data_IF_065944820598
#
_entry.id   IF_065944820598
#
_cell.length_a   1.000
_cell.length_b   1.000
_cell.length_c   1.000
_cell.angle_alpha   90.00
_cell.angle_beta   90.00
_cell.angle_gamma   90.00
#
_symmetry.space_group_name_H-M   'P 1'
#
loop_
_entity.id
_entity.type
_entity.pdbx_description
1 polymer ?
#
# COMPACT_ATOMS: atom_id res chain seq x y z
N UNK A 1 -5.77 -17.62 6.87
CA UNK A 1 -6.07 -16.46 5.83
C UNK A 1 -4.69 -16.06 5.34
N UNK A 2 -4.33 -15.01 6.05
CA UNK A 2 -2.71 -14.28 5.66
C UNK A 2 -1.44 -15.49 5.04
N UNK A 3 -1.55 -15.84 6.24
CA UNK A 3 -0.72 -17.13 5.97
C UNK A 3 -0.83 -17.93 4.38
N UNK A 4 -2.10 -18.13 4.03
CA UNK A 4 -2.87 -19.06 2.84
C UNK A 4 -1.99 -17.64 1.63
N UNK A 5 -2.68 -16.54 1.88
CA UNK A 5 -1.96 -15.68 0.58
C UNK A 5 -0.60 -15.36 0.36
N UNK A 6 0.22 -15.80 1.68
CA UNK A 6 1.83 -15.40 1.37
C UNK A 6 2.37 -17.24 1.24
N UNK A 7 1.60 -18.46 1.20
CA UNK A 7 1.88 -19.31 0.37
C UNK A 7 1.74 -19.64 -1.29
N UNK A 8 0.53 -18.28 -1.76
CA UNK A 8 0.15 -18.10 -3.04
C UNK A 8 1.43 -17.14 -3.67
N UNK A 9 1.32 -16.26 -2.45
CA UNK A 9 2.54 -15.02 -2.92
C UNK A 9 3.99 -16.10 -3.27
N UNK A 10 4.51 -17.22 -2.55
CA UNK A 10 6.11 -17.62 -2.54
C UNK A 10 5.91 -18.75 -3.99
N UNK A 11 4.91 -18.92 -3.80
CA UNK A 11 4.50 -19.77 -5.49
C UNK A 11 4.83 -19.29 -6.46
N UNK A 12 4.36 -17.81 -6.67
CA UNK A 12 4.42 -16.91 -7.81
C UNK A 12 5.86 -16.48 -7.64
N UNK A 13 6.69 -16.11 -6.51
CA UNK A 13 8.03 -16.04 -6.15
C UNK A 13 8.80 -17.39 -7.10
N UNK A 14 8.40 -17.92 -6.61
CA UNK A 14 9.48 -19.71 -7.64
C UNK A 14 9.16 -19.85 -8.94
N UNK A 15 8.05 -19.24 -9.29
CA UNK A 15 7.70 -18.82 -10.72
C UNK A 15 8.57 -17.72 -11.35
N UNK A 16 8.73 -16.44 -10.99
CA UNK A 16 8.92 -15.66 -11.41
C UNK A 16 10.65 -15.17 -11.13
N UNK A 17 11.34 -15.04 -11.63
CA UNK A 17 13.12 -14.71 -11.59
C UNK A 17 12.88 -13.47 -10.55
N UNK A 18 13.83 -13.13 -10.10
CA UNK A 18 14.30 -12.77 -9.10
C UNK A 18 14.62 -11.14 -9.70
N UNK A 19 15.36 -11.59 -10.28
CA UNK A 19 15.95 -9.74 -11.27
C UNK A 19 14.70 -9.05 -11.50
N UNK A 20 13.37 -9.75 -12.26
CA UNK A 20 12.37 -8.78 -13.24
C UNK A 20 11.82 -8.63 -11.86
N UNK A 21 11.57 -9.27 -10.73
CA UNK A 21 10.90 -9.15 -9.48
C UNK A 21 11.96 -7.35 -8.87
N UNK A 22 12.82 -7.25 -8.81
CA UNK A 22 14.09 -6.52 -8.34
C UNK A 22 14.05 -5.17 -9.35
N UNK A 23 13.71 -5.61 -10.59
CA UNK A 23 13.47 -4.21 -11.21
C UNK A 23 12.46 -3.82 -11.28
N UNK A 24 11.11 -4.08 -11.33
CA UNK A 24 9.87 -3.56 -11.04
C UNK A 24 9.95 -3.05 -9.30
N UNK A 25 10.70 -3.26 -8.77
CA UNK A 25 10.71 -2.97 -6.97
C UNK A 25 10.30 -3.62 -6.44
N UNK A 26 9.85 -4.96 -6.65
CA UNK A 26 8.63 -5.31 -5.94
C UNK A 26 8.91 -6.36 -4.57
N UNK A 27 8.81 -5.81 -3.40
CA UNK A 27 8.64 -6.77 -2.68
C UNK A 27 7.49 -7.08 -1.97
N UNK A 28 6.92 -8.06 -1.71
CA UNK A 28 5.34 -7.95 -0.74
C UNK A 28 5.60 -8.62 0.90
N UNK A 29 4.50 -8.14 1.07
CA UNK A 29 4.84 -7.84 2.64
C UNK A 29 4.81 -9.08 3.28
N UNK A 30 5.12 -9.76 4.17
CA UNK A 30 5.07 -10.71 5.18
C UNK A 30 3.62 -10.73 5.90
N UNK A 31 2.81 -11.55 6.51
CA UNK A 31 2.01 -12.15 7.04
C UNK A 31 2.02 -11.04 8.28
N UNK A 32 2.51 -11.39 8.74
CA UNK A 32 3.20 -10.84 10.10
C UNK A 32 3.21 -9.39 10.37
N UNK A 33 4.31 -8.89 9.04
CA UNK A 33 4.09 -7.29 8.86
C UNK A 33 2.94 -6.87 8.99
N UNK A 34 2.32 -7.28 7.57
CA UNK A 34 0.64 -7.00 7.03
C UNK A 34 -0.29 -6.95 8.55
N UNK A 35 0.04 -8.43 9.52
CA UNK A 35 -0.96 -7.83 10.64
C UNK A 35 -0.37 -6.37 11.18
N UNK A 36 0.54 -6.24 11.50
CA UNK A 36 1.10 -5.02 12.25
C UNK A 36 1.12 -3.66 11.70
N UNK A 37 0.89 -3.72 9.96
CA UNK A 37 0.36 -2.47 9.73
C UNK A 37 -1.01 -1.83 9.59
N UNK A 38 -1.78 -3.28 9.89
CA UNK A 38 -3.31 -3.44 10.00
C UNK A 38 -3.82 -2.69 11.73
N UNK A 39 -2.99 -2.50 11.98
CA UNK A 39 -3.42 -1.84 13.46
C UNK A 39 -3.91 -0.56 13.24
N UNK A 40 -5.18 -0.39 12.17
CA UNK A 40 -5.63 0.89 12.21
C UNK A 40 -6.38 1.44 13.60
N UNK A 41 -6.38 2.77 13.94
CA UNK A 41 -7.46 2.90 14.75
C UNK A 41 -9.10 3.10 14.44
N UNK A 42 -10.15 3.13 15.42
CA UNK A 42 -10.97 2.57 15.20
C UNK A 42 -11.83 4.10 15.96
N UNK A 43 -11.34 5.05 15.03
CA UNK A 43 -11.83 6.49 15.59
C UNK A 43 -13.20 6.88 14.14
N UNK A 44 -13.87 5.53 13.94
CA UNK A 44 -14.68 6.29 12.68
C UNK A 44 -15.90 5.65 13.10
N UNK A 45 -17.15 6.64 13.24
CA UNK A 45 -18.50 5.61 13.50
C UNK A 45 -18.65 4.32 12.71
N UNK A 46 -19.71 3.79 13.72
CA UNK A 46 -19.91 2.65 12.70
C UNK A 46 -20.62 2.31 11.88
N UNK A 47 -21.27 2.84 11.52
CA UNK A 47 -22.21 2.87 10.21
C UNK A 47 -21.73 3.77 9.42
N UNK A 48 -20.81 4.27 8.95
CA UNK A 48 -19.39 4.92 7.83
C UNK A 48 -19.13 3.93 7.27
N UNK A 49 -19.58 4.24 5.52
CA UNK A 49 -18.68 3.95 4.76
C UNK A 49 -16.95 4.04 5.12
N UNK A 50 -16.51 3.37 5.22
CA UNK A 50 -14.99 3.22 5.16
C UNK A 50 -14.24 2.70 4.08
N UNK A 51 -13.76 4.00 3.27
CA UNK A 51 -12.97 3.81 2.26
C UNK A 51 -11.04 3.59 2.34
N UNK A 52 -10.73 2.82 1.64
CA UNK A 52 -9.81 1.56 1.90
C UNK A 52 -8.78 2.34 0.44
N UNK A 53 -7.52 2.82 0.66
CA UNK A 53 -7.11 2.50 -0.87
C UNK A 53 -5.72 1.39 -0.28
N UNK A 54 -5.47 0.80 -1.49
CA UNK A 54 -3.72 0.18 -1.09
C UNK A 54 -3.40 0.20 -2.74
N UNK A 55 -2.49 1.25 -3.12
CA UNK A 55 -1.38 1.61 -4.15
C UNK A 55 -0.57 1.09 -4.40
N UNK A 56 -0.48 -0.01 -5.60
CA UNK A 56 0.59 -0.96 -5.76
C UNK A 56 0.31 -2.07 -4.61
N UNK A 57 -1.20 -2.84 -5.07
CA UNK A 57 -1.65 -3.81 -3.89
C UNK A 57 -0.60 -5.25 -4.11
N UNK A 58 0.09 -5.21 -5.21
CA UNK A 58 0.75 -6.65 -4.95
C UNK A 58 -0.18 -7.84 -5.55
N UNK A 59 -0.13 -8.63 -3.99
CA UNK A 59 -0.98 -9.52 -3.34
C UNK A 59 -2.21 -9.53 -2.98
N UNK A 60 -2.23 -8.31 -2.38
CA UNK A 60 -3.74 -7.38 -2.05
C UNK A 60 -3.82 -7.99 -0.40
N UNK A 61 -2.33 -8.68 0.37
CA UNK A 61 -2.14 -9.02 2.02
C UNK A 61 -2.38 -7.85 2.21
N UNK A 62 -2.00 -6.56 2.41
CA UNK A 62 -2.17 -5.58 3.37
C UNK A 62 -3.99 -5.15 3.68
N UNK A 63 -4.19 -4.89 2.03
CA UNK A 63 -5.81 -4.89 2.63
C UNK A 63 -6.76 -5.52 2.77
N UNK A 64 -5.95 -7.13 3.17
CA UNK A 64 -7.13 -8.16 3.23
C UNK A 64 -6.70 -8.33 5.10
N UNK A 65 -5.48 -7.33 5.22
CA UNK A 65 -5.41 -7.37 7.12
C UNK A 65 -6.13 -6.02 7.24
N UNK A 66 -6.50 -5.37 6.57
CA UNK A 66 -6.67 -3.99 7.18
C UNK A 66 -8.65 -4.57 7.15
N UNK A 67 -9.09 -4.81 5.96
CA UNK A 67 -10.49 -5.86 6.22
C UNK A 67 -10.94 -6.17 7.34
N UNK A 68 -9.88 -7.72 7.21
CA UNK A 68 -10.17 -8.19 8.91
C UNK A 68 -10.39 -7.47 9.82
N UNK A 69 -8.98 -6.43 10.50
CA UNK A 69 -9.10 -5.59 11.29
C UNK A 69 -10.46 -4.99 11.54
N UNK A 70 -11.09 -3.99 10.40
CA UNK A 70 -12.35 -3.11 10.33
C UNK A 70 -13.12 -4.16 10.69
N UNK A 71 -13.73 -5.31 10.06
CA UNK A 71 -14.75 -6.37 10.20
C UNK A 71 -14.80 -6.88 11.76
N UNK A 72 -13.62 -7.37 12.34
CA UNK A 72 -13.63 -7.93 13.49
C UNK A 72 -13.39 -6.22 14.80
N UNK A 73 -13.76 -5.20 13.99
CA UNK A 73 -13.93 -3.95 14.90
C UNK A 73 -15.44 -3.58 14.88
N UNK A 74 -16.50 -3.94 14.13
CA UNK A 74 -17.13 -3.77 13.82
C UNK A 74 -18.30 -3.25 12.63
N UNK A 75 -17.02 -2.46 11.81
CA UNK A 75 -17.50 -1.81 10.46
C UNK A 75 -18.04 -2.80 9.97
N UNK A 76 -18.99 -2.33 9.12
CA UNK A 76 -19.89 -3.51 8.45
C UNK A 76 -20.12 -2.40 6.59
N UNK A 77 -19.06 -1.13 6.42
CA UNK A 77 -19.40 -0.97 5.49
C UNK A 77 -17.95 -0.31 4.69
N UNK A 78 -18.12 -0.92 3.69
CA UNK A 78 -16.09 -0.60 3.23
C UNK A 78 -16.25 -0.56 1.72
N UNK A 79 -15.35 -0.13 1.33
CA UNK A 79 -15.15 0.41 -0.40
C UNK A 79 -13.79 0.36 -0.48
N UNK A 80 -13.21 -0.37 -1.15
CA UNK A 80 -11.97 -0.84 -1.24
C UNK A 80 -11.58 -1.20 -2.61
N UNK A 81 -10.36 0.25 -2.56
CA UNK A 81 -9.84 0.48 -4.28
C UNK A 81 -8.23 -0.35 -3.88
N UNK A 82 -8.01 -0.90 -4.94
CA UNK A 82 -6.71 -1.54 -5.38
C UNK A 82 -6.29 -1.54 -6.16
N UNK A 83 -5.05 -0.86 -6.81
CA UNK A 83 -4.10 -0.52 -7.55
C UNK A 83 -2.97 -1.33 -8.04
N UNK A 84 -3.09 -1.95 -8.86
CA UNK A 84 -1.81 -2.63 -9.71
C UNK A 84 -1.90 -2.70 -11.27
N UNK A 85 -0.99 -2.58 -11.73
CA UNK A 85 -0.13 -3.02 -12.84
C UNK A 85 0.46 -4.38 -12.91
N UNK A 86 0.98 -4.62 -12.29
CA UNK A 86 1.48 -5.85 -12.66
C UNK A 86 0.73 -7.09 -12.85
N UNK A 87 0.42 -7.18 -14.31
CA UNK A 87 -0.60 -8.90 -14.45
C UNK A 87 0.00 -10.03 -14.35
N UNK A 88 1.29 -10.16 -14.08
CA UNK A 88 2.05 -11.21 -13.57
C UNK A 88 1.35 -11.88 -12.07
N UNK A 89 0.98 -10.64 -11.22
CA UNK A 89 0.82 -11.12 -9.62
C UNK A 89 -1.12 -11.11 -9.64
N UNK A 90 -1.59 -10.80 -10.50
CA UNK A 90 -2.92 -10.97 -10.66
C UNK A 90 -3.66 -12.01 -10.34
N UNK A 91 -3.25 -13.03 -10.67
CA UNK A 91 -3.99 -14.56 -10.03
C UNK A 91 -3.79 -14.49 -8.03
N UNK A 92 -3.11 -13.84 -7.88
CA UNK A 92 -2.63 -14.12 -6.30
C UNK A 92 -3.51 -13.21 -5.66
N UNK A 93 -3.74 -11.72 -6.50
CA UNK A 93 -4.59 -10.70 -6.35
C UNK A 93 -6.00 -11.33 -6.05
N UNK A 94 -6.61 -11.88 -7.32
CA UNK A 94 -7.75 -12.29 -7.47
C UNK A 94 -8.07 -13.12 -6.17
N UNK A 95 -7.56 -14.41 -5.79
CA UNK A 95 -7.31 -15.18 -4.89
C UNK A 95 -7.85 -14.24 -3.56
N UNK A 96 -7.04 -13.34 -3.44
CA UNK A 96 -7.31 -12.28 -2.14
C UNK A 96 -7.93 -11.59 -2.20
N UNK A 97 -9.37 -11.51 -3.25
CA UNK A 97 -10.08 -10.04 -3.77
C UNK A 97 -11.32 -11.44 -3.38
N UNK A 98 -11.15 -12.54 -4.13
CA UNK A 98 -12.40 -13.60 -3.37
C UNK A 98 -12.01 -13.74 -1.94
N UNK A 99 -11.18 -13.71 -0.82
CA UNK A 99 -10.86 -14.35 0.32
C UNK A 99 -11.66 -12.81 1.09
N UNK A 100 -11.27 -11.82 0.52
CA UNK A 100 -12.05 -10.69 1.01
C UNK A 100 -13.71 -10.44 1.07
N UNK A 101 -14.11 -10.87 -0.06
CA UNK A 101 -15.29 -11.05 -0.19
C UNK A 101 -15.84 -11.92 0.68
N UNK A 102 -15.68 -13.18 0.74
CA UNK A 102 -16.02 -14.11 1.37
C UNK A 102 -15.70 -14.03 3.30
N UNK A 103 -14.92 -12.89 3.88
CA UNK A 103 -15.05 -12.66 5.06
C UNK A 103 -15.86 -11.56 5.20
N UNK A 104 -15.74 -10.62 4.31
CA UNK A 104 -17.27 -9.56 4.41
C UNK A 104 -18.23 -10.23 4.52
N UNK A 105 -18.86 -11.28 3.69
CA UNK A 105 -19.91 -12.12 3.74
C UNK A 105 -20.15 -12.50 5.39
N UNK A 106 -19.22 -13.40 5.17
CA UNK A 106 -19.53 -13.97 6.81
C UNK A 106 -19.37 -13.36 8.42
N UNK A 107 -19.47 -11.95 7.94
CA UNK A 107 -19.32 -10.36 8.85
C UNK A 107 -20.90 -9.82 8.63
N UNK A 108 -21.39 -10.59 7.51
CA UNK A 108 -23.07 -9.50 7.09
C UNK A 108 -22.56 -8.07 6.66
N UNK A 109 -21.48 -7.77 5.94
CA UNK A 109 -21.02 -6.87 5.46
C UNK A 109 -21.30 -6.42 4.45
N UNK A 110 -21.78 -5.22 4.31
CA UNK A 110 -21.50 -4.12 2.72
C UNK A 110 -19.77 -3.81 2.36
N UNK A 111 -19.63 -4.93 0.97
CA UNK A 111 -18.24 -4.55 0.45
C UNK A 111 -18.25 -4.69 -1.32
N UNK A 112 -17.81 -3.33 -1.12
CA UNK A 112 -17.71 -2.84 -2.82
C UNK A 112 -15.60 -2.68 -2.90
N UNK A 113 -15.17 -3.76 -4.04
CA UNK A 113 -13.80 -3.60 -4.31
C UNK A 113 -13.69 -3.25 -6.01
N UNK A 114 -13.06 -2.55 -6.26
CA UNK A 114 -12.69 -1.80 -7.39
C UNK A 114 -11.06 -2.02 -7.46
N UNK A 115 -10.77 -2.88 -8.25
CA UNK A 115 -9.60 -3.34 -8.96
C UNK A 115 -9.04 -2.27 -9.95
N UNK A 116 -8.17 -1.63 -10.64
CA UNK A 116 -7.43 -0.56 -11.00
C UNK A 116 -6.10 -0.68 -11.82
N UNK A 117 -6.74 -1.05 -12.98
CA UNK A 117 -5.30 -1.17 -13.91
C UNK A 117 -4.49 -0.15 -14.33
N UNK A 118 -3.54 0.48 -13.39
CA UNK A 118 -2.98 2.18 -13.81
C UNK A 118 -2.01 2.30 -12.86
N UNK A 119 -1.42 3.44 -13.26
CA UNK A 119 -0.28 3.82 -12.48
C UNK A 119 -0.90 4.88 -11.95
N UNK A 120 -0.44 4.19 -10.36
CA UNK A 120 -0.72 5.44 -9.18
C UNK A 120 -0.70 6.59 -9.29
N UNK A 121 1.09 6.86 -9.56
CA UNK A 121 1.14 8.10 -9.37
C UNK A 121 0.44 9.23 -10.59
N UNK A 122 0.13 8.67 -11.99
CA UNK A 122 -0.56 9.45 -12.95
C UNK A 122 -2.27 9.47 -12.53
N UNK A 123 -2.28 8.35 -11.67
CA UNK A 123 -4.14 8.13 -11.50
C UNK A 123 -4.71 9.26 -10.85
N UNK A 124 -6.19 9.52 -10.72
CA UNK A 124 -6.62 10.47 -10.55
C UNK A 124 -7.89 9.83 -10.06
N UNK A 125 -8.87 10.61 -8.56
CA UNK A 125 -9.68 10.08 -7.88
C UNK A 125 -10.49 11.59 -7.89
N UNK A 126 -11.68 11.08 -7.88
CA UNK A 126 -12.83 12.07 -7.27
C UNK A 126 -13.01 11.63 -5.94
N UNK A 127 -12.61 10.49 -5.74
CA UNK A 127 -13.04 10.32 -3.50
C UNK A 127 -11.60 10.46 -2.97
N UNK A 128 -11.66 10.92 -1.73
CA UNK A 128 -10.56 10.76 -0.48
C UNK A 128 -10.67 9.72 0.32
N UNK A 129 -9.95 9.05 0.71
CA UNK A 129 -9.82 7.76 1.31
C UNK A 129 -9.50 7.77 2.32
N UNK A 130 -10.63 7.17 3.98
CA UNK A 130 -10.54 7.28 5.35
C UNK A 130 -9.09 6.66 5.08
N UNK A 131 -8.94 5.42 4.91
CA UNK A 131 -7.34 4.95 4.89
C UNK A 131 -6.39 4.66 3.92
N UNK A 132 -5.64 4.98 3.94
CA UNK A 132 -4.09 4.93 2.55
C UNK A 132 -3.17 3.79 3.86
N UNK A 133 -3.27 2.52 2.86
CA UNK A 133 -2.19 1.75 3.16
C UNK A 133 -0.90 1.06 2.17
N UNK A 134 -0.17 1.01 2.20
CA UNK A 134 0.96 0.72 1.25
C UNK A 134 1.66 -0.15 1.44
N UNK A 135 2.50 -0.87 0.74
CA UNK A 135 4.02 -1.01 0.40
C UNK A 135 4.59 -0.23 -0.90
N UNK A 136 4.58 0.38 -1.46
CA UNK A 136 5.49 1.22 -2.54
C UNK A 136 6.63 0.68 -3.54
N UNK A 137 6.62 0.21 -4.71
CA UNK A 137 7.41 -0.28 -5.32
C UNK A 137 8.95 0.96 -5.12
N UNK A 138 10.12 -0.41 -4.31
CA UNK A 138 11.53 0.22 -4.25
C UNK A 138 12.14 0.54 -5.49
N UNK A 139 12.02 1.93 -6.10
CA UNK A 139 12.86 1.47 -7.54
C UNK A 139 12.96 3.19 -7.76
N UNK A 140 14.43 3.58 -8.36
CA UNK A 140 14.68 5.11 -8.59
C UNK A 140 13.77 4.84 -9.54
N UNK A 141 13.69 5.72 -10.59
CA UNK A 141 12.79 6.99 -11.88
C UNK A 141 13.58 7.43 -12.63
N UNK A 142 13.67 8.43 -13.77
CA UNK A 142 14.21 8.69 -14.51
C UNK A 142 13.63 10.21 -13.72
N UNK A 143 14.73 11.20 -14.30
CA UNK A 143 13.93 12.63 -13.55
C UNK A 143 13.13 13.38 -15.18
N UNK A 144 13.05 12.53 -15.82
CA UNK A 144 12.45 12.88 -17.44
C UNK A 144 11.19 12.31 -17.50
N UNK A 145 10.85 11.20 -16.49
CA UNK A 145 9.86 10.42 -16.70
C UNK A 145 8.25 10.82 -15.97
N UNK A 146 7.06 10.55 -16.60
CA UNK A 146 6.33 10.94 -16.68
C UNK A 146 5.92 10.90 -15.07
N UNK A 147 6.40 9.84 -13.86
CA UNK A 147 5.43 10.26 -12.74
C UNK A 147 6.48 11.50 -12.32
N UNK A 148 7.83 11.41 -12.80
CA UNK A 148 8.55 12.08 -12.15
C UNK A 148 8.16 13.50 -12.44
N UNK A 149 7.49 13.57 -13.39
CA UNK A 149 7.11 15.26 -14.77
C UNK A 149 5.61 15.35 -13.85
N UNK A 150 4.95 14.52 -13.80
CA UNK A 150 3.80 14.63 -12.60
C UNK A 150 3.42 15.23 -11.40
N UNK A 151 4.72 14.78 -10.71
CA UNK A 151 4.45 14.98 -9.49
C UNK A 151 6.34 15.94 -9.09
N UNK A 152 6.50 16.74 -10.14
CA UNK A 152 7.11 17.33 -9.96
C UNK A 152 7.58 18.37 -8.78
N UNK A 153 6.33 19.11 -8.01
CA UNK A 153 6.29 19.48 -7.14
C UNK A 153 7.31 18.83 -5.70
N UNK A 154 7.41 17.72 -5.64
CA UNK A 154 8.47 16.67 -4.61
C UNK A 154 9.11 16.24 -5.20
N UNK A 155 9.85 16.46 -6.17
CA UNK A 155 11.03 15.81 -7.00
C UNK A 155 12.23 16.80 -6.60
N UNK A 156 12.88 16.50 -5.69
CA UNK A 156 14.58 16.85 -5.64
C UNK A 156 16.07 15.83 -6.08
N UNK A 157 16.48 16.65 -6.87
CA UNK A 157 17.35 15.51 -7.57
C UNK A 157 17.22 14.22 -7.97
N UNK A 158 17.44 13.08 -7.86
CA UNK A 158 17.47 11.66 -8.26
C UNK A 158 16.23 11.16 -8.09
N UNK A 159 14.71 11.09 -8.53
CA UNK A 159 13.56 10.75 -7.81
C UNK A 159 13.31 9.42 -7.15
N UNK A 160 12.75 8.79 -5.99
CA UNK A 160 12.58 7.48 -6.29
C UNK A 160 10.73 7.25 -6.05
N UNK A 161 10.46 6.15 -7.23
CA UNK A 161 8.93 5.82 -6.59
C UNK A 161 8.27 5.92 -5.79
N UNK A 162 8.84 5.13 -4.84
CA UNK A 162 8.14 5.27 -3.37
C UNK A 162 7.98 6.44 -2.75
N UNK A 163 8.83 7.80 -2.92
CA UNK A 163 8.64 8.84 -2.37
C UNK A 163 7.71 9.55 -2.90
N UNK A 164 7.32 8.98 -4.31
CA UNK A 164 6.17 9.81 -5.50
C UNK A 164 4.62 9.13 -4.97
N UNK A 165 4.96 8.08 -4.47
CA UNK A 165 4.06 7.10 -4.07
C UNK A 165 3.28 7.90 -2.83
N UNK A 166 4.14 8.28 -1.62
CA UNK A 166 3.87 8.25 -0.29
C UNK A 166 3.56 9.83 -0.54
N UNK A 167 4.00 10.82 -1.34
CA UNK A 167 3.00 12.24 -2.02
C UNK A 167 1.86 11.97 -2.22
N UNK A 168 1.58 10.82 -3.40
CA UNK A 168 0.73 11.05 -3.95
C UNK A 168 -0.86 10.40 -2.94
N UNK A 169 -0.18 9.35 -2.24
CA UNK A 169 -1.31 9.34 -1.09
C UNK A 169 -1.76 9.83 -0.53
N UNK A 170 -1.05 11.61 0.18
CA UNK A 170 -1.27 12.11 1.04
C UNK A 170 -2.11 13.16 0.43
N UNK A 171 -2.33 13.16 -1.47
CA UNK A 171 -3.66 13.96 -1.36
C UNK A 171 -4.57 13.39 -1.87
N UNK A 172 -4.99 12.19 -1.04
CA UNK A 172 -5.76 11.49 -1.21
C UNK A 172 -6.29 11.12 -0.17
N UNK A 173 -6.13 11.48 0.65
CA UNK A 173 -6.30 11.33 2.05
C UNK A 173 -7.33 12.12 2.79
N UNK A 174 -8.37 11.42 2.74
CA UNK A 174 -9.11 12.56 3.62
C UNK A 174 -8.58 13.22 5.32
N UNK A 175 -9.06 14.76 5.41
CA UNK A 175 -8.91 14.80 6.91
C UNK A 175 -9.25 13.86 7.62
N UNK A 176 -7.95 14.12 8.82
CA UNK A 176 -7.84 12.70 9.90
C UNK A 176 -7.85 11.12 8.99
N UNK A 177 -7.86 11.11 8.23
CA UNK A 177 -7.67 9.65 7.30
C UNK A 177 -6.40 9.02 8.41
N UNK A 178 -6.40 7.94 7.99
CA UNK A 178 -5.05 7.17 8.21
C UNK A 178 -3.99 6.57 7.02
N UNK A 179 -2.70 7.10 6.72
CA UNK A 179 -1.97 6.72 6.32
C UNK A 179 -0.99 5.91 6.89
N UNK A 180 -0.40 4.60 6.44
CA UNK A 180 -0.01 3.43 6.85
C UNK A 180 1.01 2.82 5.53
N UNK A 181 2.49 3.24 5.75
CA UNK A 181 3.30 3.26 4.78
C UNK A 181 4.32 2.34 5.05
N UNK A 182 4.95 1.08 4.56
CA UNK A 182 6.16 0.64 5.05
C UNK A 182 7.19 0.81 3.54
N UNK A 183 8.60 1.58 4.06
CA UNK A 183 9.10 1.83 3.51
C UNK A 183 10.68 2.26 3.39
N UNK A 184 11.87 2.01 2.30
CA UNK A 184 13.61 2.30 2.95
C UNK A 184 13.65 3.33 3.73
N UNK A 185 14.52 3.53 5.01
CA UNK A 185 14.22 4.37 5.75
C UNK A 185 14.81 5.86 5.52
N UNK A 186 15.60 5.88 4.32
CA UNK A 186 16.55 6.65 3.44
C UNK A 186 15.60 7.80 3.01
N UNK A 187 14.16 7.83 3.32
CA UNK A 187 13.36 9.56 3.11
C UNK A 187 13.34 10.14 4.34
N UNK A 188 13.69 9.46 5.33
CA UNK A 188 13.53 10.00 6.72
C UNK A 188 15.29 11.14 7.25
N UNK A 189 16.00 10.83 6.17
CA UNK A 189 16.91 11.69 6.15
C UNK A 189 18.08 12.02 4.80
N UNK A 190 17.42 11.22 3.64
CA UNK A 190 18.45 11.39 2.47
C UNK A 190 17.95 12.97 1.75
N UNK A 191 18.96 13.46 1.60
CA UNK A 191 18.81 14.38 0.50
C UNK A 191 18.14 14.46 -0.87
N UNK A 192 17.58 13.53 -1.17
CA UNK A 192 16.50 13.24 -2.28
C UNK A 192 15.24 13.32 -1.77
N UNK A 193 14.93 13.30 -1.17
CA UNK A 193 13.80 13.13 -0.20
C UNK A 193 12.98 14.79 0.51
N UNK A 194 13.62 15.41 0.42
CA UNK A 194 14.09 16.76 0.98
C UNK A 194 12.34 17.79 1.18
N UNK A 195 12.11 17.61 -0.29
CA UNK A 195 10.71 17.67 -0.69
C UNK A 195 9.35 17.38 -0.46
N UNK A 196 9.49 15.65 -0.53
CA UNK A 196 8.64 14.75 -0.08
C UNK A 196 8.82 14.76 1.48
N UNK A 197 9.68 14.57 2.25
CA UNK A 197 9.89 14.89 3.68
C UNK A 197 8.85 16.22 4.24
N UNK A 198 9.73 17.23 3.68
CA UNK A 198 8.63 18.63 4.03
C UNK A 198 6.94 18.57 3.59
N UNK A 199 7.14 18.13 2.86
CA UNK A 199 5.65 18.12 2.20
C UNK A 199 4.73 17.06 3.67
N UNK A 200 5.47 15.58 3.88
CA UNK A 200 4.56 14.83 4.84
C UNK A 200 4.76 15.49 5.99
N UNK A 201 5.27 16.22 6.66
CA UNK A 201 5.80 16.81 8.09
C UNK A 201 4.83 17.95 8.05
N UNK A 202 4.23 18.82 6.89
CA UNK A 202 3.21 19.95 6.91
C UNK A 202 1.97 19.39 6.46
N UNK A 203 1.77 18.10 6.10
CA UNK A 203 0.09 17.25 6.15
C UNK A 203 -0.26 16.47 6.57
N UNK A 204 1.16 15.96 7.56
CA UNK A 204 0.52 14.47 8.39
C UNK A 204 1.01 14.85 9.57
N UNK A 205 0.02 14.45 10.63
CA UNK A 205 0.50 14.01 11.92
C UNK A 205 0.98 12.68 12.15
N UNK A 206 2.32 12.57 12.23
CA UNK A 206 3.09 11.33 12.09
C UNK A 206 3.21 11.10 13.72
N UNK A 207 2.46 10.37 13.70
CA UNK A 207 1.98 9.46 15.09
C UNK A 207 3.13 8.12 15.99
N UNK A 208 3.55 7.42 14.77
CA UNK A 208 4.15 6.37 14.93
C UNK A 208 5.74 5.98 14.18
N UNK A 209 6.60 5.98 14.09
CA UNK A 209 7.61 5.78 13.34
C UNK A 209 8.00 4.05 13.95
N UNK A 210 7.70 2.94 13.12
CA UNK A 210 8.76 1.75 13.46
C UNK A 210 9.78 1.18 12.62
N UNK A 211 11.09 1.30 13.40
CA UNK A 211 12.14 0.62 12.79
C UNK A 211 12.43 -0.63 12.81
N UNK A 212 12.72 -1.37 11.68
CA UNK A 212 13.29 -2.87 11.65
C UNK A 212 14.86 -2.52 11.66
N UNK A 213 15.21 -3.47 11.85
CA UNK A 213 17.19 -3.60 12.09
C UNK A 213 17.56 -3.77 10.54
N UNK A 214 16.91 -4.33 10.05
CA UNK A 214 17.02 -5.39 8.34
C UNK A 214 16.30 -4.91 7.68
N UNK A 215 16.42 -4.95 6.69
CA UNK A 215 15.84 -5.48 5.75
C UNK A 215 15.22 -7.13 5.33
N UNK A 216 16.24 -7.53 5.55
CA UNK A 216 16.09 -9.06 6.03
C UNK A 216 14.93 -9.46 6.70
N UNK A 217 14.83 -8.63 8.27
CA UNK A 217 14.31 -8.64 8.82
C UNK A 217 12.48 -8.50 8.62
N UNK A 218 12.51 -7.64 7.47
CA UNK A 218 11.09 -7.80 7.03
C UNK A 218 10.98 -8.41 5.72
N UNK A 219 11.71 -8.51 5.16
CA UNK A 219 11.89 -9.13 3.45
C UNK A 219 12.61 -10.35 3.42
N UNK A 220 12.09 -11.40 4.13
CA UNK A 220 12.84 -12.80 4.31
C UNK A 220 13.45 -13.65 2.85
N UNK A 221 15.07 -13.64 2.34
CA UNK A 221 14.75 -14.53 1.18
C UNK A 221 15.11 -13.47 -0.02
N UNK A 222 14.49 -11.83 0.13
CA UNK A 222 14.62 -11.11 -0.61
C UNK A 222 15.72 -10.37 -0.81
N UNK A 223 17.24 -10.96 -0.87
CA UNK A 223 18.53 -10.14 -1.04
C UNK A 223 18.98 -9.92 -2.61
#
# INVERSE_FOLDING_TARGET
MLRTIEMYTNEYKDTTQKEIRKKKGQFFTPAEVSMRMAAVENKYPKNQLIRVLDPGAGNGILSFAVIDKLLRSGYKRLDITLIETDTEILPVLEYTITKIRQICESYHAECTIHYIDQNFVLWESSCLYDIVICNPPYMKVRKDSIEATAMKAYVYGQPNLYGLFMAKAVELLRDNGQYIFITPRSWTSGKYFTKVRSFLQKELNIKEIDLFSSRDEVFQGEK
#
